data_IF_192975115025
#
_entry.id   IF_192975115025
#
_cell.length_a   1.000
_cell.length_b   1.000
_cell.length_c   1.000
_cell.angle_alpha   90.00
_cell.angle_beta   90.00
_cell.angle_gamma   90.00
#
_symmetry.space_group_name_H-M   'P 1'
#
loop_
_entity.id
_entity.type
_entity.pdbx_description
1 polymer ?
#
# COMPACT_ATOMS: atom_id res chain seq x y z
N UNK A 1 5.61 -11.47 13.22
CA UNK A 1 4.94 -10.62 12.01
C UNK A 1 6.15 -10.62 10.78
N UNK A 2 5.33 -10.43 9.49
CA UNK A 2 6.73 -10.78 8.39
C UNK A 2 5.42 -9.95 7.14
N UNK A 3 6.08 -8.99 6.69
CA UNK A 3 5.98 -8.22 5.60
C UNK A 3 6.52 -8.57 4.04
N UNK A 4 5.49 -8.42 3.06
CA UNK A 4 6.13 -8.36 1.87
C UNK A 4 5.55 -8.18 0.87
N UNK A 5 6.66 -7.08 -0.55
CA UNK A 5 6.13 -6.55 -1.22
C UNK A 5 6.00 -6.82 -2.59
N UNK A 6 4.75 -7.29 -3.22
CA UNK A 6 4.30 -8.01 -3.93
C UNK A 6 4.03 -6.52 -5.45
N UNK A 7 4.32 -5.57 -5.16
CA UNK A 7 4.02 -4.43 -6.42
C UNK A 7 4.58 -3.03 -5.37
N UNK A 8 5.15 -2.18 -6.44
CA UNK A 8 6.22 -1.35 -5.76
C UNK A 8 5.67 0.12 -6.33
N UNK A 9 5.28 -0.10 -7.27
CA UNK A 9 5.02 1.39 -8.42
C UNK A 9 3.25 2.13 -8.23
N UNK A 10 3.41 3.03 -8.45
CA UNK A 10 2.79 4.12 -8.10
C UNK A 10 1.79 4.22 -9.89
N UNK A 11 0.41 4.76 -9.75
CA UNK A 11 -0.46 5.53 -10.88
C UNK A 11 -0.54 3.56 -11.90
N UNK A 12 0.43 3.02 -12.43
CA UNK A 12 0.44 2.50 -13.93
C UNK A 12 1.65 1.15 -13.43
N UNK A 13 1.13 0.45 -14.03
CA UNK A 13 2.69 -0.66 -13.88
C UNK A 13 3.40 -0.07 -14.96
N UNK A 14 4.71 -0.29 -14.36
CA UNK A 14 5.82 -0.04 -14.92
C UNK A 14 7.26 -0.78 -15.09
N UNK A 15 6.96 -1.60 -16.11
CA UNK A 15 7.15 -3.20 -16.21
C UNK A 15 8.76 -2.70 -17.30
N UNK A 16 9.92 -2.83 -16.78
CA UNK A 16 11.14 -2.92 -18.14
C UNK A 16 12.37 -3.21 -17.72
N UNK A 17 13.34 -2.86 -18.37
CA UNK A 17 14.59 -3.16 -18.11
C UNK A 17 15.62 -2.55 -16.94
N UNK A 18 14.65 -0.87 -16.84
CA UNK A 18 15.52 0.09 -16.19
C UNK A 18 14.70 -0.08 -15.05
N UNK A 19 14.00 -0.82 -14.68
CA UNK A 19 12.60 -0.89 -13.37
C UNK A 19 13.02 -2.74 -12.75
N UNK A 20 13.96 -3.57 -12.61
CA UNK A 20 14.13 -4.66 -12.22
C UNK A 20 14.07 -4.86 -11.20
N UNK A 21 15.22 -4.26 -10.33
CA UNK A 21 15.59 -4.05 -9.09
C UNK A 21 14.62 -3.58 -8.13
N UNK A 22 13.68 -2.77 -8.38
CA UNK A 22 12.55 -2.16 -7.27
C UNK A 22 11.01 -3.26 -7.95
N UNK A 23 11.43 -3.03 -9.39
CA UNK A 23 10.01 -3.91 -9.81
C UNK A 23 8.97 -2.59 -10.66
N UNK A 24 8.10 -3.63 -11.35
CA UNK A 24 7.27 -2.73 -11.90
C UNK A 24 5.50 -2.94 -11.78
N UNK A 25 5.31 -3.85 -10.73
CA UNK A 25 4.07 -4.04 -11.00
C UNK A 25 3.81 -2.48 -9.70
N UNK A 26 2.42 -2.62 -9.52
CA UNK A 26 1.48 -1.58 -8.67
C UNK A 26 0.74 -2.21 -7.59
N UNK A 27 0.69 -1.02 -6.27
CA UNK A 27 0.33 -1.32 -5.13
C UNK A 27 -0.06 -2.76 -4.44
N UNK A 28 0.76 -3.52 -4.11
CA UNK A 28 0.51 -4.57 -3.52
C UNK A 28 1.36 -5.39 -2.09
N UNK A 29 0.77 -5.43 -1.00
CA UNK A 29 1.66 -5.85 0.45
C UNK A 29 1.03 -6.56 0.95
N UNK A 30 1.74 -7.82 1.29
CA UNK A 30 1.03 -9.18 1.95
C UNK A 30 1.54 -8.87 3.73
N UNK A 31 1.01 -9.40 4.68
CA UNK A 31 1.42 -9.01 6.25
C UNK A 31 0.94 -10.89 6.43
N UNK A 32 2.37 -11.22 7.17
CA UNK A 32 1.43 -12.66 7.21
C UNK A 32 1.83 -12.48 9.10
N UNK A 33 1.03 -13.15 9.67
CA UNK A 33 0.79 -13.53 11.02
C UNK A 33 1.69 -14.45 11.86
N UNK A 34 2.37 -14.59 12.80
CA UNK A 34 2.50 -15.52 13.19
C UNK A 34 1.96 -16.67 13.76
N UNK A 35 0.67 -16.96 13.22
CA UNK A 35 -0.80 -17.89 13.73
C UNK A 35 -1.22 -18.32 11.97
N UNK A 36 -0.42 -17.81 11.24
CA UNK A 36 -0.86 -18.24 9.87
C UNK A 36 -2.14 -17.07 9.03
N UNK A 37 -2.52 -16.21 9.75
CA UNK A 37 -3.14 -15.17 9.14
C UNK A 37 -2.14 -14.25 8.18
N UNK A 38 -3.45 -13.76 7.07
CA UNK A 38 -3.12 -13.07 6.09
C UNK A 38 -3.96 -11.67 5.81
N UNK A 39 -3.19 -10.92 5.75
CA UNK A 39 -3.59 -9.33 5.48
C UNK A 39 -3.18 -9.05 4.30
N UNK A 40 -3.79 -8.41 3.26
CA UNK A 40 -3.30 -7.82 2.03
C UNK A 40 -3.92 -6.73 1.94
N UNK A 41 -2.88 -5.51 1.71
CA UNK A 41 -3.08 -3.93 1.56
C UNK A 41 -2.81 -3.28 0.15
N UNK A 42 -3.58 -3.50 -0.39
CA UNK A 42 -4.34 -2.62 -2.01
C UNK A 42 -4.20 -4.20 -2.66
N UNK A 43 -5.02 -3.57 -4.03
CA UNK A 43 -4.96 -4.98 -5.17
C UNK A 43 -4.35 -4.68 -6.22
N UNK A 44 -3.62 -3.93 -6.62
CA UNK A 44 -2.71 -3.86 -7.72
C UNK A 44 -2.22 -5.03 -8.66
N UNK A 45 -1.20 -4.65 -9.33
CA UNK A 45 -1.17 -5.64 -10.56
C UNK A 45 -0.31 -6.92 -9.73
N UNK A 46 0.16 -6.54 -8.57
CA UNK A 46 1.07 -7.45 -7.81
C UNK A 46 0.36 -8.46 -6.87
N UNK A 47 -0.88 -8.18 -6.97
CA UNK A 47 -1.50 -9.06 -6.56
C UNK A 47 -1.89 -10.40 -7.24
N UNK A 48 -1.44 -10.33 -8.67
CA UNK A 48 -1.42 -11.39 -9.60
C UNK A 48 -0.86 -12.46 -9.07
N UNK A 49 0.55 -12.02 -8.72
CA UNK A 49 1.79 -13.15 -8.25
C UNK A 49 1.82 -13.19 -6.63
N UNK A 50 0.85 -12.40 -6.15
CA UNK A 50 1.02 -12.65 -4.70
C UNK A 50 0.05 -14.28 -4.79
N UNK A 51 -1.81 -14.29 -5.70
CA UNK A 51 -2.48 -15.13 -5.50
C UNK A 51 -2.00 -16.21 -6.12
N UNK A 52 -0.92 -16.39 -7.09
CA UNK A 52 -0.22 -17.67 -7.59
C UNK A 52 0.61 -18.46 -6.70
N UNK A 53 1.54 -17.41 -6.04
CA UNK A 53 1.98 -17.90 -4.91
C UNK A 53 1.35 -18.74 -3.82
N UNK A 54 0.40 -18.49 -3.71
CA UNK A 54 -1.04 -18.38 -2.04
C UNK A 54 -1.52 -20.43 -2.94
N UNK A 55 -1.71 -20.30 -4.19
CA UNK A 55 -2.12 -21.75 -4.95
C UNK A 55 -1.34 -23.12 -4.61
N UNK A 56 -0.30 -22.66 -4.15
CA UNK A 56 0.61 -24.19 -3.80
C UNK A 56 0.28 -24.24 -2.11
N UNK A 57 -0.42 -23.54 -1.52
CA UNK A 57 -1.30 -23.77 -0.32
C UNK A 57 -2.34 -23.85 0.00
N UNK A 58 -2.86 -23.72 1.50
CA UNK A 58 -4.49 -23.62 1.59
C UNK A 58 -5.33 -23.10 0.68
N UNK A 59 -4.78 -21.78 -0.06
CA UNK A 59 -5.70 -21.42 -0.82
C UNK A 59 -6.53 -22.06 -2.36
N UNK A 60 -5.18 -23.34 -2.51
CA UNK A 60 -5.37 -23.97 -4.12
C UNK A 60 -6.21 -25.24 -3.39
N UNK A 61 -6.88 -25.55 -1.96
CA UNK A 61 -7.31 -26.25 -1.63
C UNK A 61 -8.98 -25.91 -1.22
N UNK A 62 -8.97 -24.65 -1.29
CA UNK A 62 -10.24 -24.33 -0.87
C UNK A 62 -9.97 -23.85 0.37
N UNK A 63 -9.42 -24.19 1.46
CA UNK A 63 -8.94 -23.14 2.87
C UNK A 63 -8.32 -22.56 3.50
N UNK A 64 -8.60 -21.16 2.05
CA UNK A 64 -7.66 -19.97 2.51
C UNK A 64 -8.82 -18.90 2.55
N UNK A 65 -8.01 -17.93 4.23
CA UNK A 65 -8.68 -16.84 4.03
C UNK A 65 -7.54 -15.78 4.43
N UNK A 66 -8.17 -14.91 3.67
CA UNK A 66 -7.28 -13.56 3.27
C UNK A 66 -8.22 -12.58 3.92
N UNK A 67 -8.09 -11.17 4.37
CA UNK A 67 -8.54 -10.21 5.13
C UNK A 67 -7.85 -8.80 3.75
N UNK A 68 -8.43 -8.27 2.68
CA UNK A 68 -8.09 -7.55 1.92
C UNK A 68 -8.08 -6.09 2.39
N UNK A 69 -7.40 -4.94 3.03
CA UNK A 69 -7.44 -3.31 3.42
C UNK A 69 -7.14 -2.44 1.57
N UNK A 70 -8.20 -1.69 1.32
CA UNK A 70 -8.15 -0.87 0.78
C UNK A 70 -8.04 0.44 1.09
N UNK A 71 -6.95 1.24 0.71
CA UNK A 71 -6.62 2.84 0.84
C UNK A 71 -7.38 3.40 0.13
N UNK A 72 -7.26 3.08 -1.06
CA UNK A 72 -8.40 3.67 -2.19
C UNK A 72 -8.80 2.89 -3.32
N UNK A 73 -9.94 3.54 -4.43
CA UNK A 73 -10.24 2.96 -5.20
C UNK A 73 -9.81 3.35 -6.63
N UNK A 74 -8.29 4.34 -6.52
CA UNK A 74 -7.86 4.43 -8.05
C UNK A 74 -7.20 2.86 -8.75
N UNK A 75 -7.47 2.68 -10.14
CA UNK A 75 -6.74 1.23 -10.68
C UNK A 75 -5.61 0.75 -10.50
N UNK A 76 -4.65 1.52 -10.31
CA UNK A 76 -3.70 0.81 -9.62
C UNK A 76 -3.93 0.56 -8.34
N UNK A 77 -4.50 0.33 -7.58
CA UNK A 77 -5.01 -0.08 -6.32
C UNK A 77 -5.80 -1.16 -6.40
N UNK A 78 -6.88 -1.70 -7.45
CA UNK A 78 -7.69 -2.09 -7.73
C UNK A 78 -7.38 -3.33 -8.91
N UNK A 79 -6.70 -3.24 -10.10
CA UNK A 79 -6.41 -3.70 -11.36
C UNK A 79 -6.20 -5.14 -11.25
N UNK A 80 -5.43 -5.61 -10.23
CA UNK A 80 -5.20 -7.02 -10.09
C UNK A 80 -6.16 -7.59 -9.27
N UNK A 81 -7.48 -7.36 -8.76
CA UNK A 81 -8.46 -7.95 -7.99
C UNK A 81 -9.32 -9.13 -8.92
N UNK A 82 -9.26 -8.73 -10.04
CA UNK A 82 -9.90 -9.99 -10.99
C UNK A 82 -9.36 -11.05 -11.43
N UNK A 83 -7.51 -10.57 -11.36
CA UNK A 83 -6.97 -11.72 -11.94
C UNK A 83 -6.06 -12.69 -10.49
N UNK A 84 -6.99 -12.70 -9.20
CA UNK A 84 -6.60 -12.93 -8.09
C UNK A 84 -7.30 -14.53 -8.32
N UNK A 85 -6.38 -15.36 -8.52
CA UNK A 85 -6.63 -17.22 -8.86
C UNK A 85 -7.68 -17.39 -7.41
N UNK A 86 -7.03 -17.16 -6.50
CA UNK A 86 -7.91 -17.76 -5.34
C UNK A 86 -9.14 -17.37 -5.20
N UNK A 87 -9.50 -16.14 -5.50
CA UNK A 87 -10.79 -15.69 -5.20
C UNK A 87 -12.12 -16.87 -5.97
N UNK A 88 -11.41 -17.57 -7.32
CA UNK A 88 -12.16 -18.62 -8.31
C UNK A 88 -12.07 -19.94 -7.45
N UNK A 89 -11.47 -20.22 -6.35
CA UNK A 89 -11.40 -21.45 -5.55
C UNK A 89 -12.06 -21.35 -4.82
N UNK A 90 -13.89 -22.34 -4.91
CA UNK A 90 -14.39 -22.64 -4.21
C UNK A 90 -13.91 -23.12 -2.68
N UNK A 91 -14.50 -22.37 -1.09
CA UNK A 91 -14.43 -22.30 -0.23
C UNK A 91 -13.38 -21.94 0.60
N UNK A 92 -12.47 -20.68 -0.39
CA UNK A 92 -11.66 -19.93 0.52
C UNK A 92 -12.73 -18.70 0.41
N UNK A 93 -12.30 -17.89 1.49
CA UNK A 93 -13.20 -16.56 1.99
C UNK A 93 -12.11 -15.62 2.16
N UNK A 94 -12.22 -13.92 1.53
CA UNK A 94 -11.95 -13.18 1.03
C UNK A 94 -13.07 -11.94 1.88
N UNK A 95 -12.37 -11.34 2.99
CA UNK A 95 -13.13 -10.30 3.39
C UNK A 95 -12.38 -8.87 2.93
N UNK A 96 -13.00 -7.71 2.15
CA UNK A 96 -12.39 -7.00 2.16
C UNK A 96 -12.93 -5.29 2.54
N UNK A 97 -12.13 -4.97 2.94
CA UNK A 97 -12.29 -3.63 3.79
C UNK A 97 -11.94 -2.11 2.92
N UNK A 98 -13.08 -0.99 2.76
CA UNK A 98 -12.06 0.17 2.17
C UNK A 98 -13.12 0.99 2.76
N UNK A 99 -12.63 2.20 3.00
CA UNK A 99 -13.40 2.71 3.47
C UNK A 99 -13.30 4.56 3.06
N UNK A 100 -12.78 4.95 2.14
CA UNK A 100 -13.28 6.52 1.52
C UNK A 100 -14.33 6.61 0.29
N UNK A 101 -14.15 5.69 -0.40
CA UNK A 101 -15.22 5.67 -1.59
C UNK A 101 -16.42 4.60 -0.91
N UNK A 102 -17.63 5.51 -1.64
CA UNK A 102 -19.10 4.67 -1.38
C UNK A 102 -19.14 3.58 -2.41
N UNK A 103 -19.81 2.36 -2.30
CA UNK A 103 -20.05 1.68 -3.18
C UNK A 103 -19.14 1.07 -3.54
N UNK A 104 -18.25 0.39 -2.54
CA UNK A 104 -16.92 -0.30 -2.67
C UNK A 104 -17.44 -1.49 -3.69
N UNK A 105 -18.70 -2.13 -3.58
CA UNK A 105 -18.89 -3.71 -3.95
C UNK A 105 -18.90 -3.14 -5.29
N UNK A 106 -20.00 -2.14 -5.92
CA UNK A 106 -20.26 -1.83 -7.32
C UNK A 106 -18.89 -1.36 -8.28
N UNK A 107 -18.06 -0.81 -7.43
CA UNK A 107 -16.59 -0.21 -7.86
C UNK A 107 -16.07 -1.54 -8.16
N UNK A 108 -15.71 -2.54 -7.32
CA UNK A 108 -14.96 -3.67 -7.69
C UNK A 108 -15.84 -4.85 -8.83
N UNK A 109 -17.53 -4.35 -8.82
CA UNK A 109 -17.77 -5.32 -9.66
C UNK A 109 -17.88 -4.66 -10.97
N UNK A 110 -17.74 -3.37 -11.33
CA UNK A 110 -17.77 -2.44 -12.28
C UNK A 110 -16.17 -2.27 -12.90
N UNK A 111 -15.33 -3.00 -12.51
CA UNK A 111 -14.26 -2.99 -13.67
C UNK A 111 -14.26 -4.29 -14.19
N UNK A 112 -15.40 -5.58 -13.64
CA UNK A 112 -15.46 -6.65 -14.54
C UNK A 112 -16.51 -6.65 -15.58
N UNK A 113 -16.69 -5.84 -15.92
CA UNK A 113 -17.81 -5.68 -17.21
C UNK A 113 -17.19 -6.18 -18.41
N UNK A 114 -18.07 -7.22 -19.18
CA UNK A 114 -17.57 -7.86 -19.88
C UNK A 114 -17.45 -7.38 -21.49
N UNK A 115 -17.46 -6.02 -21.36
CA UNK A 115 -17.32 -4.97 -22.78
C UNK A 115 -15.56 -4.72 -22.93
N UNK A 116 -15.14 -4.53 -21.40
CA UNK A 116 -13.34 -4.78 -21.70
C UNK A 116 -12.61 -5.28 -20.64
N UNK A 117 -13.45 -6.57 -19.80
CA UNK A 117 -12.73 -7.66 -19.33
C UNK A 117 -13.35 -8.60 -19.57
N UNK A 118 -11.85 -9.72 -19.21
CA UNK A 118 -12.22 -11.21 -19.99
C UNK A 118 -13.10 -11.86 -18.31
N UNK A 119 -12.91 -10.98 -16.93
CA UNK A 119 -13.72 -11.66 -16.06
C UNK A 119 -15.12 -11.22 -16.08
N UNK A 120 -16.21 -11.19 -15.44
CA UNK A 120 -17.43 -11.10 -15.78
C UNK A 120 -17.98 -10.24 -14.71
N UNK A 121 -18.13 -10.64 -13.27
CA UNK A 121 -18.70 -10.44 -12.51
C UNK A 121 -18.26 -11.14 -10.85
N UNK A 122 -18.10 -10.76 -9.41
CA UNK A 122 -17.83 -11.21 -8.38
C UNK A 122 -19.02 -12.66 -7.97
N UNK A 123 -19.69 -12.66 -8.63
CA UNK A 123 -21.03 -13.74 -8.68
C UNK A 123 -19.87 -15.09 -9.42
N UNK A 124 -19.01 -15.03 -10.35
CA UNK A 124 -18.58 -15.98 -10.97
C UNK A 124 -17.39 -16.23 -10.08
N UNK A 125 -16.71 -15.85 -9.18
CA UNK A 125 -16.01 -16.55 -8.08
C UNK A 125 -16.16 -17.54 -7.37
N UNK A 126 -15.84 -18.30 -7.40
CA UNK A 126 -15.88 -19.66 -6.98
C UNK A 126 -15.71 -19.21 -5.38
N UNK A 127 -15.03 -18.56 -4.65
CA UNK A 127 -15.04 -18.39 -3.02
C UNK A 127 -16.04 -17.42 -2.07
N UNK A 128 -16.19 -17.33 -1.35
CA UNK A 128 -16.86 -16.23 -0.43
C UNK A 128 -16.03 -15.23 -0.55
N UNK A 129 -16.71 -14.05 -1.10
CA UNK A 129 -16.16 -12.49 -0.96
C UNK A 129 -17.03 -11.37 -0.25
N UNK A 130 -16.65 -11.18 0.62
CA UNK A 130 -17.70 -10.11 1.60
C UNK A 130 -16.71 -8.85 1.40
N UNK A 131 -17.46 -7.94 1.03
CA UNK A 131 -17.05 -6.55 1.03
C UNK A 131 -17.89 -5.45 2.07
N UNK A 132 -17.05 -5.03 2.86
CA UNK A 132 -17.13 -3.85 4.01
C UNK A 132 -16.63 -2.51 3.76
N UNK A 133 -17.74 -1.65 4.07
CA UNK A 133 -17.48 -0.23 3.76
C UNK A 133 -17.01 -0.07 5.35
N UNK A 134 -16.07 0.73 5.33
CA UNK A 134 -15.55 1.61 6.62
C UNK A 134 -15.79 2.68 6.56
N UNK A 135 -16.91 3.18 7.81
CA UNK A 135 -17.51 4.09 8.30
C UNK A 135 -16.33 4.97 9.71
N UNK A 136 -16.09 6.35 8.93
CA UNK A 136 -15.57 7.49 9.91
C UNK A 136 -15.80 7.31 10.95
N UNK A 137 -16.58 6.44 11.98
CA UNK A 137 -16.56 6.12 13.40
C UNK A 137 -16.35 4.73 13.30
N UNK A 138 -15.87 3.38 13.15
CA UNK A 138 -15.49 2.17 13.05
C UNK A 138 -14.37 1.96 13.85
N UNK A 139 -14.67 1.32 14.80
CA UNK A 139 -13.57 1.27 15.42
C UNK A 139 -12.61 -0.08 14.91
N UNK A 140 -11.45 -0.19 15.27
CA UNK A 140 -10.21 -1.15 15.30
C UNK A 140 -10.85 -2.60 14.76
N UNK A 141 -10.38 -2.89 12.98
CA UNK A 141 -10.61 -4.04 12.62
C UNK A 141 -9.99 -5.56 13.15
N UNK A 142 -10.69 -6.23 13.93
CA UNK A 142 -9.78 -7.64 14.68
C UNK A 142 -9.78 -8.64 13.58
N UNK A 143 -8.54 -9.27 13.39
CA UNK A 143 -8.61 -10.37 12.59
C UNK A 143 -7.89 -11.31 12.99
N UNK A 144 -8.17 -12.35 13.85
CA UNK A 144 -7.53 -13.69 14.49
C UNK A 144 -6.65 -12.38 15.82
N UNK A 145 -5.54 -12.47 16.20
CA UNK A 145 -4.62 -11.76 17.40
C UNK A 145 -3.88 -10.64 16.22
N UNK A 146 -4.38 -10.30 15.19
CA UNK A 146 -4.41 -8.98 14.38
C UNK A 146 -5.40 -7.71 15.16
N UNK A 147 -4.71 -6.72 15.12
CA UNK A 147 -5.82 -5.35 16.09
C UNK A 147 -5.28 -4.30 14.54
N UNK A 148 -6.34 -3.72 13.83
CA UNK A 148 -6.04 -3.11 12.60
C UNK A 148 -6.85 -1.44 12.96
N UNK A 149 -5.61 -0.58 13.22
CA UNK A 149 -6.46 0.49 13.13
C UNK A 149 -6.11 1.64 12.18
N UNK A 150 -7.18 1.80 11.42
CA UNK A 150 -7.05 2.89 10.35
C UNK A 150 -7.39 3.99 10.69
N UNK A 151 -7.15 5.06 9.49
CA UNK A 151 -7.15 6.97 9.56
C UNK A 151 -7.68 7.06 8.61
N UNK A 152 -8.17 7.85 8.00
CA UNK A 152 -8.37 8.89 6.84
C UNK A 152 -7.33 9.86 6.71
N UNK A 153 -6.32 9.68 5.25
CA UNK A 153 -5.61 10.41 4.91
C UNK A 153 -5.70 11.56 3.65
N UNK A 154 -5.51 12.91 4.15
CA UNK A 154 -5.91 13.79 3.15
C UNK A 154 -5.30 13.66 2.02
N UNK A 155 -5.58 13.40 0.87
CA UNK A 155 -5.21 13.44 -0.02
C UNK A 155 -5.33 14.35 -1.54
N UNK A 156 -5.04 15.11 -1.45
CA UNK A 156 -5.77 16.38 -2.35
C UNK A 156 -7.15 15.98 -2.80
N UNK A 157 -7.91 16.23 -4.16
CA UNK A 157 -9.09 15.32 -4.44
C UNK A 157 -9.59 14.28 -3.79
N UNK A 158 -9.08 13.46 -3.16
CA UNK A 158 -9.15 12.09 -2.81
C UNK A 158 -8.68 11.54 -1.55
N UNK A 159 -9.51 11.38 -0.96
CA UNK A 159 -8.58 10.52 0.37
C UNK A 159 -8.35 9.34 0.40
N UNK A 160 -7.60 9.05 1.26
CA UNK A 160 -7.24 7.38 1.64
C UNK A 160 -7.67 7.06 2.52
N UNK A 161 -7.21 5.65 3.14
CA UNK A 161 -7.21 4.71 4.29
C UNK A 161 -5.51 4.75 4.70
N UNK A 162 -5.21 5.19 5.40
CA UNK A 162 -3.97 4.61 6.15
C UNK A 162 -4.64 3.42 7.38
N UNK A 163 -3.38 2.60 6.97
CA UNK A 163 -3.52 1.31 7.95
C UNK A 163 -1.85 0.60 9.17
N UNK A 164 -2.75 0.73 10.13
CA UNK A 164 -1.88 0.18 11.35
C UNK A 164 -2.07 -1.10 12.25
N UNK A 165 -1.06 -1.93 11.55
CA UNK A 165 -1.19 -3.46 11.43
C UNK A 165 -0.53 -3.87 13.10
N UNK A 166 -1.27 -4.20 13.80
CA UNK A 166 -0.23 -4.75 15.11
C UNK A 166 -0.41 -6.49 15.58
N UNK A 167 0.39 -6.76 15.93
CA UNK A 167 0.10 -8.22 16.51
C UNK A 167 1.27 -8.23 17.85
N UNK A 168 0.48 -8.14 19.13
CA UNK A 168 1.50 -7.67 20.16
C UNK A 168 1.98 -6.71 19.75
N UNK A 169 3.51 -6.65 20.49
CA UNK A 169 4.23 -5.45 20.29
C UNK A 169 4.61 -4.95 19.16
N UNK A 170 4.32 -5.81 18.20
CA UNK A 170 4.78 -5.70 17.04
C UNK A 170 3.47 -4.77 15.78
N UNK A 171 4.23 -3.44 15.11
CA UNK A 171 3.74 -3.03 14.17
C UNK A 171 3.75 -2.90 12.81
N UNK A 172 3.27 -2.53 12.27
CA UNK A 172 3.55 -1.93 10.32
C UNK A 172 2.55 -0.66 10.55
N UNK A 173 2.67 0.41 9.88
CA UNK A 173 1.63 1.46 9.36
C UNK A 173 2.09 1.72 7.75
N UNK A 174 1.01 1.35 7.32
CA UNK A 174 1.03 1.51 5.36
C UNK A 174 0.09 2.54 4.93
N UNK A 175 1.16 3.46 4.62
CA UNK A 175 0.30 4.97 4.07
C UNK A 175 0.18 5.01 2.77
N UNK A 176 -0.27 4.74 1.15
CA UNK A 176 -0.21 4.46 0.47
C UNK A 176 -0.11 6.01 0.06
N UNK A 177 -1.01 6.70 -0.11
CA UNK A 177 -0.68 8.15 -0.39
C UNK A 177 -1.16 9.35 0.60
N UNK A 178 0.37 9.87 0.50
CA UNK A 178 -0.14 10.86 1.79
C UNK A 178 0.36 12.24 0.98
N UNK A 179 -0.64 13.33 0.72
CA UNK A 179 -0.28 14.72 0.59
C UNK A 179 0.75 15.34 1.82
N UNK A 180 1.69 16.65 1.59
CA UNK A 180 2.09 17.00 2.84
C UNK A 180 2.55 18.70 2.43
N UNK A 181 1.24 19.17 2.79
CA UNK A 181 0.88 20.41 2.04
C UNK A 181 1.89 21.77 2.37
N UNK A 182 2.18 22.29 1.72
CA UNK A 182 3.71 23.24 2.73
C UNK A 182 4.59 22.71 3.76
N UNK A 183 4.78 21.42 3.51
CA UNK A 183 5.49 20.26 4.40
C UNK A 183 4.72 19.94 5.98
N UNK A 184 3.56 20.49 5.75
CA UNK A 184 2.59 20.35 7.64
C UNK A 184 2.58 18.86 7.55
N UNK A 185 2.77 18.09 8.77
CA UNK A 185 2.57 16.91 8.78
C UNK A 185 1.35 16.75 9.48
N UNK A 186 0.18 15.80 9.12
CA UNK A 186 -0.69 15.58 9.45
C UNK A 186 -0.80 14.92 11.13
N UNK A 187 -1.14 15.45 12.48
CA UNK A 187 -1.04 15.00 13.21
C UNK A 187 -1.96 13.46 13.57
N UNK A 188 -3.01 12.97 12.76
CA UNK A 188 -3.67 11.90 12.94
C UNK A 188 -2.98 11.31 12.18
N UNK A 189 -1.89 11.33 11.13
CA UNK A 189 -0.98 10.18 10.38
C UNK A 189 0.09 10.28 10.99
N UNK A 190 0.69 11.46 11.55
CA UNK A 190 1.91 11.07 12.98
C UNK A 190 1.84 9.99 13.89
N UNK A 191 0.32 10.06 14.54
CA UNK A 191 -0.34 9.00 15.45
C UNK A 191 -0.59 7.79 14.72
N UNK A 192 -1.14 7.94 13.82
CA UNK A 192 -1.23 6.46 13.41
C UNK A 192 0.40 5.82 12.76
N UNK A 193 0.93 6.51 12.34
CA UNK A 193 2.16 5.72 12.19
C UNK A 193 3.23 5.60 13.85
N UNK A 194 2.38 6.02 15.18
CA UNK A 194 4.04 6.21 16.03
C UNK A 194 4.71 5.17 16.88
N UNK A 195 5.72 5.27 16.53
CA UNK A 195 6.62 4.00 17.07
C UNK A 195 6.58 2.73 15.89
N UNK A 196 6.02 2.89 14.78
CA UNK A 196 5.35 1.45 13.91
C UNK A 196 7.02 0.76 13.83
N UNK A 197 7.32 -0.47 13.92
CA UNK A 197 8.49 -1.47 13.56
C UNK A 197 9.39 -1.19 12.36
N UNK A 198 7.71 -0.90 11.27
CA UNK A 198 7.85 -0.79 9.96
C UNK A 198 6.77 0.09 9.77
N UNK A 199 7.46 1.43 8.83
CA UNK A 199 6.54 2.29 8.57
C UNK A 199 6.66 2.13 6.38
N UNK A 200 5.67 1.92 6.07
CA UNK A 200 5.46 1.67 4.54
C UNK A 200 5.09 3.24 4.21
N UNK A 201 5.56 4.06 3.50
CA UNK A 201 5.56 5.61 2.95
C UNK A 201 5.20 5.72 1.86
N UNK A 202 4.52 6.15 1.29
CA UNK A 202 4.60 6.59 -0.19
C UNK A 202 5.77 7.71 -0.34
N UNK A 203 6.76 7.68 -1.81
CA UNK A 203 7.50 8.69 -2.06
C UNK A 203 7.58 8.73 -3.11
N UNK A 204 6.73 9.26 -3.83
CA UNK A 204 6.53 9.47 -5.55
C UNK A 204 7.54 10.58 -5.87
N UNK A 205 8.18 11.75 -5.87
CA UNK A 205 8.76 12.33 -5.68
C UNK A 205 9.81 12.07 -5.47
N UNK A 206 11.01 12.49 -5.98
CA UNK A 206 12.52 12.99 -5.27
C UNK A 206 12.58 14.49 -4.40
N UNK A 207 12.90 14.89 -3.57
CA UNK A 207 13.00 16.13 -3.17
C UNK A 207 13.05 17.07 -4.39
N UNK A 208 14.45 17.02 -5.36
CA UNK A 208 14.82 17.91 -6.33
C UNK A 208 13.30 18.53 -7.63
N UNK A 209 12.31 17.42 -7.58
CA UNK A 209 11.41 17.20 -8.38
C UNK A 209 10.37 18.09 -7.52
N UNK A 210 10.31 18.03 -6.14
CA UNK A 210 8.97 19.03 -5.96
C UNK A 210 9.59 20.26 -5.32
N UNK A 211 10.89 20.74 -5.36
CA UNK A 211 11.85 22.07 -4.95
C UNK A 211 11.19 22.47 -6.46
N UNK A 212 11.62 22.26 -7.65
CA UNK A 212 11.50 22.45 -8.76
C UNK A 212 10.13 23.46 -9.43
N UNK A 213 9.09 22.60 -9.16
CA UNK A 213 7.84 22.47 -9.15
C UNK A 213 6.72 22.89 -8.06
N UNK A 214 7.25 24.18 -7.45
CA UNK A 214 6.58 25.22 -6.35
C UNK A 214 5.14 24.91 -6.25
N UNK A 215 4.45 24.78 -7.53
CA UNK A 215 3.35 25.08 -7.82
C UNK A 215 2.59 23.02 -7.35
N UNK A 216 3.22 22.24 -7.45
CA UNK A 216 2.82 20.80 -7.22
C UNK A 216 2.66 20.85 -6.32
N UNK A 217 3.30 20.51 -4.77
CA UNK A 217 2.68 21.03 -3.54
C UNK A 217 1.05 22.07 -3.10
N UNK A 218 0.09 21.30 -4.24
CA UNK A 218 -1.34 22.07 -3.73
C UNK A 218 -1.44 22.63 -5.13
N UNK A 219 -0.52 22.04 -6.52
CA UNK A 219 -1.50 23.20 -7.53
C UNK A 219 -2.62 21.61 -8.38
N UNK A 220 -3.52 22.13 -9.45
CA UNK A 220 -4.43 21.72 -9.61
C UNK A 220 -3.82 20.61 -11.15
N UNK A 221 -2.65 20.61 -11.32
CA UNK A 221 -2.09 20.29 -11.98
C UNK A 221 -2.46 18.64 -12.23
N UNK A 222 -3.11 17.99 -13.20
CA UNK A 222 -3.23 16.47 -13.29
C UNK A 222 -1.87 15.85 -12.95
N UNK A 223 -2.43 14.52 -11.96
CA UNK A 223 -1.15 13.95 -11.81
C UNK A 223 -0.08 14.49 -10.46
N UNK A 224 -0.24 15.57 -10.02
CA UNK A 224 0.48 16.42 -9.10
C UNK A 224 0.30 16.28 -7.83
N UNK A 225 -1.37 16.19 -7.49
CA UNK A 225 -1.69 16.09 -6.37
C UNK A 225 -1.85 14.98 -5.44
N UNK A 226 -1.94 15.36 -3.95
CA UNK A 226 -2.03 14.21 -3.52
C UNK A 226 -0.61 13.10 -3.25
N UNK A 227 0.52 13.82 -3.36
CA UNK A 227 1.60 12.66 -3.29
C UNK A 227 3.02 13.15 -2.35
N UNK A 228 3.98 12.90 -2.01
CA UNK A 228 4.85 13.08 -1.01
C UNK A 228 6.01 12.56 -1.60
N UNK A 229 7.61 13.40 -0.96
CA UNK A 229 8.75 13.21 -1.42
C UNK A 229 9.51 12.44 -1.02
N UNK A 230 10.73 12.01 -1.53
CA UNK A 230 11.48 10.69 -0.03
C UNK A 230 11.68 11.57 0.82
N UNK A 231 12.50 13.59 1.06
CA UNK A 231 12.39 14.14 2.41
C UNK A 231 10.82 14.16 3.42
N UNK A 232 9.79 14.26 2.66
CA UNK A 232 8.53 14.23 3.09
C UNK A 232 8.32 13.11 4.32
N UNK A 233 8.25 11.85 3.44
CA UNK A 233 8.04 10.86 3.94
C UNK A 233 9.46 10.49 5.26
N UNK A 234 10.35 10.79 4.79
CA UNK A 234 11.28 10.80 5.77
C UNK A 234 11.18 11.84 7.89
N UNK A 235 10.74 12.75 6.91
CA UNK A 235 10.19 14.19 7.97
C UNK A 235 8.92 13.49 8.97
N UNK A 236 8.20 13.12 8.39
CA UNK A 236 6.70 12.22 9.20
C UNK A 236 7.67 10.41 9.60
N UNK A 237 8.31 9.89 9.09
CA UNK A 237 8.87 8.62 10.03
C UNK A 237 9.87 9.26 11.55
N UNK A 238 10.47 10.28 11.09
CA UNK A 238 11.45 10.91 11.94
C UNK A 238 10.20 11.46 13.22
N UNK A 239 9.64 12.60 13.23
CA UNK A 239 8.03 12.92 13.91
C UNK A 239 7.26 11.60 14.57
N UNK A 240 7.06 10.31 13.83
CA UNK A 240 6.52 9.68 14.34
C UNK A 240 7.19 8.60 15.38
N UNK A 241 8.63 8.85 14.90
CA UNK A 241 9.64 8.06 15.80
C UNK A 241 9.34 6.60 15.68
N UNK A 242 8.91 6.21 13.98
CA UNK A 242 9.01 4.66 13.65
C UNK A 242 11.08 4.42 13.30
N UNK A 243 10.52 3.07 13.73
CA UNK A 243 12.58 2.51 13.78
C UNK A 243 12.68 2.05 12.22
N UNK A 244 11.98 1.87 11.23
CA UNK A 244 12.04 1.62 9.53
C UNK A 244 11.48 1.90 8.86
N UNK A 245 12.03 2.83 7.92
CA UNK A 245 11.22 3.34 6.83
C UNK A 245 11.40 2.65 5.47
N UNK A 246 9.75 2.24 4.85
CA UNK A 246 10.51 1.51 3.63
C UNK A 246 10.04 2.86 2.43
N UNK A 247 10.29 3.12 1.76
CA UNK A 247 10.20 4.61 0.32
C UNK A 247 9.17 3.46 -0.32
N UNK A 248 7.92 3.71 -0.77
CA UNK A 248 7.30 3.17 -1.15
C UNK A 248 6.46 3.14 -2.75
N UNK A 249 5.78 3.48 -3.48
CA UNK A 249 4.48 3.90 -4.31
C UNK A 249 5.49 4.54 -5.35
N UNK A 250 6.49 3.89 -6.07
CA UNK A 250 7.82 4.53 -6.40
C UNK A 250 6.71 5.36 -8.14
N UNK A 251 7.45 6.23 -8.79
CA UNK A 251 7.07 7.25 -9.61
C UNK A 251 6.90 6.15 -10.87
N UNK A 252 6.08 6.17 -11.66
CA UNK A 252 6.57 4.97 -13.14
C UNK A 252 7.73 5.31 -14.14
N UNK A 253 8.20 7.00 -14.05
CA UNK A 253 9.11 7.15 -15.03
C UNK A 253 10.53 7.09 -13.81
N UNK A 254 10.51 6.83 -12.86
CA UNK A 254 11.76 6.50 -12.07
C UNK A 254 12.61 5.03 -12.51
N UNK A 255 13.70 4.99 -12.93
CA UNK A 255 14.43 4.03 -12.98
C UNK A 255 15.13 3.55 -12.07
N UNK A 256 15.63 2.73 -11.42
CA UNK A 256 16.30 1.97 -10.66
C UNK A 256 17.70 2.75 -9.43
N UNK A 257 18.52 3.35 -10.40
CA UNK A 257 19.44 4.62 -10.26
C UNK A 257 18.79 5.32 -9.94
N UNK A 258 17.66 6.18 -10.19
CA UNK A 258 16.75 7.24 -9.48
C UNK A 258 16.49 7.09 -8.61
N UNK A 259 15.90 6.39 -7.86
CA UNK A 259 15.54 5.46 -6.48
C UNK A 259 16.57 5.12 -5.35
N UNK A 260 17.54 4.52 -5.91
CA UNK A 260 19.11 4.67 -5.42
C UNK A 260 19.62 6.05 -4.86
N UNK A 261 19.73 6.91 -5.39
CA UNK A 261 20.24 8.16 -5.32
C UNK A 261 19.14 8.55 -4.26
N UNK A 262 17.88 8.68 -4.60
CA UNK A 262 17.29 9.30 -3.73
C UNK A 262 17.35 8.75 -2.41
N UNK A 263 17.40 7.10 -1.86
CA UNK A 263 17.66 6.73 -1.15
C UNK A 263 19.14 7.16 -0.05
N UNK A 264 19.87 7.08 -0.95
CA UNK A 264 21.04 7.77 -0.68
C UNK A 264 21.22 8.76 0.11
N UNK A 265 20.29 9.68 -0.37
CA UNK A 265 20.70 11.67 -0.15
C UNK A 265 19.77 11.28 0.86
N UNK A 266 18.35 10.24 1.51
CA UNK A 266 17.83 10.71 2.43
C UNK A 266 19.07 9.83 3.53
N UNK A 267 19.75 8.36 3.74
CA UNK A 267 20.89 8.12 4.75
C UNK A 267 21.73 8.99 4.69
N UNK A 268 22.16 10.17 3.94
CA UNK A 268 23.43 10.89 3.79
C UNK A 268 22.83 12.24 5.05
N UNK A 269 21.78 12.07 4.45
CA UNK A 269 20.89 13.53 5.68
C UNK A 269 20.75 12.89 6.90
N UNK A 270 19.71 11.95 7.00
CA UNK A 270 19.95 11.05 8.64
C UNK A 270 21.59 10.98 9.75
N UNK A 271 22.22 10.74 8.44
CA UNK A 271 23.64 10.19 9.07
C UNK A 271 24.51 11.57 9.83
N UNK A 272 24.13 12.98 8.96
CA UNK A 272 24.60 14.07 9.49
C UNK A 272 23.84 15.00 10.58
N UNK A 273 22.85 14.10 11.14
CA UNK A 273 21.71 14.58 12.37
C UNK A 273 21.75 13.50 13.18
N UNK A 274 22.50 12.06 13.03
CA UNK A 274 22.47 11.11 14.13
C UNK A 274 21.19 10.51 14.27
N UNK A 275 20.23 10.59 13.21
CA UNK A 275 19.07 10.02 13.40
C UNK A 275 19.01 8.45 13.45
N UNK A 276 18.44 7.98 14.31
CA UNK A 276 19.03 6.23 14.20
C UNK A 276 17.66 5.75 13.18
N UNK A 277 16.69 6.26 12.88
CA UNK A 277 15.82 5.78 11.40
C UNK A 277 16.41 5.19 10.45
N UNK A 278 16.19 3.49 10.25
CA UNK A 278 16.57 3.18 9.00
C UNK A 278 15.55 3.33 7.96
N UNK A 279 16.08 3.43 6.79
CA UNK A 279 15.54 3.67 5.68
C UNK A 279 15.85 3.04 3.90
N UNK A 280 14.98 2.54 3.43
CA UNK A 280 15.05 1.81 2.58
C UNK A 280 13.84 1.77 1.46
N UNK A 281 13.99 1.65 -0.17
CA UNK A 281 13.44 1.54 -0.77
C UNK A 281 12.33 0.51 -0.75
N UNK A 282 11.23 0.16 -0.78
CA UNK A 282 10.58 -0.94 -1.02
C UNK A 282 10.74 -1.91 -2.35
N UNK A 283 10.94 -3.08 -2.51
CA UNK A 283 11.31 -3.74 -3.84
C UNK A 283 10.34 -5.09 -3.70
N UNK A 284 10.28 -5.60 -5.10
CA UNK A 284 9.31 -6.56 -5.15
C UNK A 284 9.82 -7.75 -4.87
N UNK A 285 9.26 -8.86 -4.53
CA UNK A 285 9.73 -10.14 -3.47
C UNK A 285 10.34 -9.76 -2.24
N UNK A 286 10.73 -9.13 -1.90
CA UNK A 286 11.67 -8.55 -0.59
C UNK A 286 10.77 -8.68 0.84
N UNK A 287 11.18 -10.00 1.60
CA UNK A 287 10.21 -10.40 2.60
C UNK A 287 11.41 -9.97 4.13
N UNK A 288 10.16 -8.98 4.87
CA UNK A 288 11.02 -8.58 6.11
C UNK A 288 10.04 -9.09 7.52
N UNK A 289 11.03 -9.37 7.90
CA UNK A 289 10.44 -9.93 9.33
C UNK A 289 10.48 -8.70 10.93
N UNK A 290 9.71 -8.70 11.41
CA UNK A 290 9.63 -8.26 12.99
C UNK A 290 9.02 -8.96 14.28
#
# INVERSE_FOLDING_TARGET
MKIKFWGVRGSIPAPGPDTIRYGGNTSCVSVHTKRGGLVIIDMGTGLMHLGNTLMGGVFGKGGGHATMLLSHTHWDHIQGFPFFVPAFIAGNKISVWGGVTPHLEDILEGQMNPVYSPIVSLGNMGSTITVRQLEHQEGDIVVGDLRIRHARIHNGPHDCVGYRIEEGSRSICYLAEVEHPAGILDPEVVELARGADILVHEAFYTNEELDDRPGLAGSHAPGAQGHSSFGQATDLALAAGAKRLYYFYHHPDHDDPTIEKAVAQERARLARTGATLEVDAAREGTDIRI
#
